data_IF_344920439431
#
_entry.id   IF_344920439431
#
_cell.length_a   1.000
_cell.length_b   1.000
_cell.length_c   1.000
_cell.angle_alpha   90.00
_cell.angle_beta   90.00
_cell.angle_gamma   90.00
#
_symmetry.space_group_name_H-M   'P 1'
#
loop_
_entity.id
_entity.type
_entity.pdbx_description
1 polymer ?
#
# COMPACT_ATOMS: atom_id res chain seq x y z
N UNK A 1 -37.15 -23.19 -23.38
CA UNK A 1 -37.00 -22.26 -22.91
C UNK A 1 -36.54 -21.15 -23.20
N UNK A 2 -36.94 -20.53 -23.79
CA UNK A 2 -36.23 -18.61 -24.39
C UNK A 2 -35.40 -18.26 -23.42
N UNK A 3 -35.72 -18.24 -21.89
CA UNK A 3 -35.20 -17.74 -20.93
C UNK A 3 -33.50 -18.46 -20.57
N UNK A 4 -33.50 -19.69 -20.48
CA UNK A 4 -32.55 -20.48 -20.70
C UNK A 4 -31.31 -20.04 -21.84
N UNK A 5 -31.87 -19.58 -22.64
CA UNK A 5 -31.13 -19.51 -24.15
C UNK A 5 -30.84 -17.62 -23.71
N UNK A 6 -31.66 -16.67 -23.13
CA UNK A 6 -30.92 -15.94 -22.77
C UNK A 6 -29.43 -15.83 -21.94
N UNK A 7 -29.80 -16.46 -20.84
CA UNK A 7 -28.84 -16.29 -20.34
C UNK A 7 -27.72 -18.10 -20.00
N UNK A 8 -27.48 -18.13 -21.15
CA UNK A 8 -26.36 -19.52 -21.32
C UNK A 8 -25.12 -19.41 -19.76
N UNK A 9 -25.23 -20.32 -19.75
CA UNK A 9 -23.96 -20.76 -18.53
C UNK A 9 -22.73 -19.92 -18.63
N UNK A 10 -22.50 -20.33 -19.89
CA UNK A 10 -20.89 -19.25 -20.20
C UNK A 10 -21.43 -17.75 -19.76
N UNK A 11 -22.29 -17.33 -20.53
CA UNK A 11 -22.51 -15.99 -20.06
C UNK A 11 -22.17 -15.50 -18.36
N UNK A 12 -23.41 -16.02 -17.87
CA UNK A 12 -23.41 -16.37 -16.64
C UNK A 12 -22.16 -16.36 -15.68
N UNK A 13 -21.38 -17.04 -16.40
CA UNK A 13 -19.52 -17.64 -15.95
C UNK A 13 -19.01 -16.29 -16.04
N UNK A 14 -18.98 -15.81 -17.57
CA UNK A 14 -18.42 -14.50 -17.56
C UNK A 14 -19.00 -13.09 -16.70
N UNK A 15 -20.10 -13.10 -16.16
CA UNK A 15 -20.56 -11.93 -15.51
C UNK A 15 -20.07 -11.82 -13.99
N UNK A 16 -20.68 -13.01 -13.32
CA UNK A 16 -19.65 -13.99 -12.49
C UNK A 16 -18.42 -12.95 -11.80
N UNK A 17 -17.46 -13.86 -12.91
CA UNK A 17 -15.99 -13.67 -13.11
C UNK A 17 -15.78 -12.29 -13.06
N UNK A 18 -16.67 -10.92 -13.85
CA UNK A 18 -16.03 -9.44 -13.75
C UNK A 18 -16.75 -9.31 -12.07
N UNK A 19 -17.82 -9.66 -11.77
CA UNK A 19 -18.48 -8.99 -10.58
C UNK A 19 -17.04 -9.80 -9.54
N UNK A 20 -16.55 -10.56 -10.08
CA UNK A 20 -15.49 -11.28 -8.86
C UNK A 20 -14.56 -10.33 -8.33
N UNK A 21 -13.65 -10.17 -10.19
CA UNK A 21 -12.45 -9.25 -10.44
C UNK A 21 -13.14 -7.72 -9.73
N UNK A 22 -14.00 -7.00 -9.78
CA UNK A 22 -14.33 -5.59 -9.16
C UNK A 22 -14.36 -5.56 -8.28
N UNK A 23 -14.54 -7.03 -7.34
CA UNK A 23 -14.80 -6.73 -5.78
C UNK A 23 -13.23 -6.63 -5.33
N UNK A 24 -12.25 -7.48 -5.99
CA UNK A 24 -10.77 -7.93 -5.76
C UNK A 24 -10.21 -7.16 -6.04
N UNK A 25 -10.51 -5.95 -6.65
CA UNK A 25 -9.73 -4.62 -6.82
C UNK A 25 -10.27 -3.51 -5.96
N UNK A 26 -11.38 -3.55 -5.39
CA UNK A 26 -11.76 -2.81 -4.28
C UNK A 26 -10.91 -3.71 -2.94
N UNK A 27 -10.73 -4.48 -3.17
CA UNK A 27 -10.20 -4.69 -1.81
C UNK A 27 -8.38 -4.51 -1.74
N UNK A 28 -8.23 -4.94 -3.22
CA UNK A 28 -6.84 -4.08 -3.19
C UNK A 28 -6.56 -2.88 -2.92
N UNK A 29 -7.52 -2.10 -3.71
CA UNK A 29 -7.56 -0.94 -3.35
C UNK A 29 -7.37 -0.23 -1.90
N UNK A 30 -8.44 -0.80 -1.18
CA UNK A 30 -8.72 -0.64 0.40
C UNK A 30 -7.33 -0.87 0.60
N UNK A 31 -6.74 -1.99 0.78
CA UNK A 31 -5.49 -2.58 1.39
C UNK A 31 -4.08 -1.81 1.04
N UNK A 32 -3.95 -1.27 -0.50
CA UNK A 32 -3.19 -0.32 -0.59
C UNK A 32 -3.11 1.32 0.30
N UNK A 33 -4.44 2.14 0.05
CA UNK A 33 -4.62 3.11 0.77
C UNK A 33 -4.30 2.76 2.03
N UNK A 34 -5.16 1.56 3.03
CA UNK A 34 -4.51 1.68 4.51
C UNK A 34 -3.46 1.47 4.89
N UNK A 35 -2.73 0.74 3.82
CA UNK A 35 -0.91 0.80 4.24
C UNK A 35 -0.23 1.85 4.23
N UNK A 36 -0.75 2.64 2.91
CA UNK A 36 0.23 3.76 2.83
C UNK A 36 -0.33 4.67 3.97
N UNK A 37 -1.32 4.96 4.03
CA UNK A 37 -2.03 5.55 5.42
C UNK A 37 -0.89 5.38 6.41
N UNK A 38 -1.19 4.02 6.70
CA UNK A 38 -0.13 3.93 7.90
C UNK A 38 1.25 4.14 8.18
N UNK A 39 1.66 3.57 6.79
CA UNK A 39 3.14 4.25 6.56
C UNK A 39 3.25 5.37 6.66
N UNK A 40 2.77 6.71 6.07
CA UNK A 40 2.66 7.85 6.02
C UNK A 40 2.43 8.76 7.22
N UNK A 41 1.90 7.90 7.96
CA UNK A 41 1.54 8.75 9.72
C UNK A 41 3.02 8.29 10.31
N UNK A 42 3.39 7.15 10.04
CA UNK A 42 4.62 6.66 10.64
C UNK A 42 6.07 7.77 10.13
N UNK A 43 5.67 8.21 9.17
CA UNK A 43 6.64 9.04 8.25
C UNK A 43 6.89 10.46 8.73
N UNK A 44 5.61 10.75 8.80
CA UNK A 44 5.05 12.17 9.68
C UNK A 44 5.32 12.21 10.91
N UNK A 45 5.43 11.00 11.75
CA UNK A 45 6.33 11.08 13.58
C UNK A 45 7.94 11.29 12.95
N UNK A 46 7.71 10.35 12.21
CA UNK A 46 9.73 10.25 11.98
C UNK A 46 10.32 11.76 11.75
N UNK A 47 9.63 11.93 10.99
CA UNK A 47 9.82 13.80 10.65
C UNK A 47 10.03 14.61 11.33
N UNK A 48 8.76 14.65 12.40
CA UNK A 48 8.53 15.58 13.34
C UNK A 48 9.93 15.41 14.41
N UNK A 49 10.21 14.29 14.82
CA UNK A 49 11.10 13.73 15.65
C UNK A 49 12.39 14.42 15.05
N UNK A 50 12.69 14.15 13.48
CA UNK A 50 14.14 14.55 13.19
C UNK A 50 13.87 15.89 13.16
N UNK A 51 12.91 16.70 13.12
CA UNK A 51 13.01 18.20 12.70
C UNK A 51 13.06 18.70 14.22
N UNK A 52 12.95 17.95 15.02
CA UNK A 52 13.30 17.88 16.55
C UNK A 52 15.01 17.73 17.17
N UNK A 53 15.40 16.46 16.54
CA UNK A 53 16.53 16.41 16.81
C UNK A 53 17.37 16.85 16.28
N UNK A 54 17.33 17.58 14.92
CA UNK A 54 18.59 17.99 13.93
C UNK A 54 18.57 19.79 15.41
N UNK A 55 17.59 20.26 15.71
CA UNK A 55 17.54 21.50 16.79
C UNK A 55 18.97 21.18 17.59
N UNK A 56 19.06 20.20 18.03
CA UNK A 56 19.85 20.00 19.18
C UNK A 56 21.24 19.48 18.98
N UNK A 57 21.54 19.00 17.61
CA UNK A 57 22.72 18.45 16.49
C UNK A 57 23.45 19.48 16.67
N UNK A 58 22.38 20.72 16.12
CA UNK A 58 22.93 21.89 15.91
C UNK A 58 24.36 22.68 16.91
N UNK A 59 24.29 21.95 18.36
CA UNK A 59 24.87 22.36 19.07
C UNK A 59 26.73 21.81 19.11
N UNK A 60 26.28 20.65 18.52
CA UNK A 60 27.65 19.46 18.17
C UNK A 60 28.10 19.92 16.89
N UNK A 61 27.93 21.34 16.26
CA UNK A 61 28.70 21.51 15.53
C UNK A 61 28.45 20.98 14.16
N UNK A 62 27.23 20.36 13.78
CA UNK A 62 27.22 19.92 12.54
C UNK A 62 26.00 21.26 11.82
N UNK A 63 25.59 20.95 10.60
CA UNK A 63 25.09 21.82 9.62
C UNK A 63 23.75 21.10 9.96
N UNK A 64 22.66 21.79 10.25
CA UNK A 64 21.86 21.01 10.88
C UNK A 64 20.67 20.43 9.31
N UNK A 65 20.97 21.59 8.55
CA UNK A 65 20.38 21.73 7.50
C UNK A 65 20.91 20.33 6.52
N UNK A 66 21.81 20.16 6.66
CA UNK A 66 22.95 19.29 5.42
C UNK A 66 22.10 17.46 6.29
N UNK A 67 21.79 17.85 7.58
CA UNK A 67 21.72 16.50 8.31
C UNK A 67 20.30 16.47 8.07
N UNK A 68 19.58 17.27 8.34
CA UNK A 68 18.29 16.99 8.02
C UNK A 68 17.66 16.36 6.70
N UNK A 69 18.26 17.29 5.57
CA UNK A 69 18.29 15.92 4.16
C UNK A 69 18.15 15.27 3.89
N UNK A 70 19.58 14.40 4.61
CA UNK A 70 20.10 13.39 4.33
C UNK A 70 19.38 12.52 5.23
N UNK A 71 18.63 12.50 6.03
CA UNK A 71 18.26 11.83 6.99
C UNK A 71 16.53 11.76 6.50
N UNK A 72 15.98 12.64 6.27
CA UNK A 72 14.77 13.25 5.65
C UNK A 72 14.86 11.94 4.04
N UNK A 73 15.66 12.11 3.51
CA UNK A 73 16.09 11.37 2.39
C UNK A 73 15.99 10.26 2.81
N UNK A 74 16.59 9.39 3.50
CA UNK A 74 16.55 7.94 4.22
C UNK A 74 15.42 7.49 4.46
N UNK A 75 14.76 8.31 5.59
CA UNK A 75 12.99 7.97 5.67
C UNK A 75 12.43 7.38 4.39
N UNK A 76 12.36 8.55 3.50
CA UNK A 76 11.20 8.39 2.19
C UNK A 76 12.21 6.99 1.64
N UNK A 77 13.13 7.14 1.47
CA UNK A 77 13.76 5.82 0.51
C UNK A 77 13.04 4.23 1.50
N UNK A 78 13.17 4.64 2.77
CA UNK A 78 12.82 3.42 3.56
C UNK A 78 11.57 3.51 3.63
N UNK A 79 10.83 4.08 3.39
CA UNK A 79 8.76 4.11 3.63
C UNK A 79 8.71 4.13 2.23
N UNK A 80 9.25 4.19 0.90
CA UNK A 80 9.25 3.39 -0.19
C UNK A 80 9.45 2.20 -0.61
N UNK A 81 10.85 1.80 -0.20
CA UNK A 81 11.17 0.64 -0.18
C UNK A 81 9.82 -0.82 0.73
N UNK A 82 9.73 -0.25 1.78
CA UNK A 82 8.34 -0.78 2.85
C UNK A 82 7.51 -1.10 2.19
N UNK A 83 6.41 0.34 1.41
CA UNK A 83 5.57 0.49 0.77
C UNK A 83 5.18 -1.03 -0.27
N UNK A 84 6.57 -0.87 -0.88
CA UNK A 84 6.96 -1.80 -2.00
C UNK A 84 6.61 -3.14 -1.48
N UNK A 85 7.59 -3.47 -0.41
CA UNK A 85 7.58 -4.69 -0.10
C UNK A 85 5.91 -5.96 0.54
N UNK A 86 5.45 -4.51 1.32
CA UNK A 86 4.39 -4.71 2.21
C UNK A 86 2.86 -4.97 1.03
N UNK A 87 3.38 -4.33 -0.23
CA UNK A 87 1.71 -4.14 -1.21
C UNK A 87 2.11 -5.42 -1.39
N UNK A 88 3.17 -5.77 -2.12
CA UNK A 88 3.51 -7.39 -3.02
C UNK A 88 3.13 -8.53 -1.98
N UNK A 89 3.80 -8.22 -0.77
CA UNK A 89 2.83 -9.53 0.04
C UNK A 89 1.60 -9.54 0.42
N UNK A 90 1.05 -8.16 0.43
CA UNK A 90 -0.24 -8.23 0.75
C UNK A 90 -1.31 -9.40 -0.40
N UNK A 91 -0.65 -8.15 -1.60
CA UNK A 91 -1.45 -8.75 -2.62
C UNK A 91 -1.08 -10.26 -2.98
N UNK A 92 -0.32 -10.84 -2.57
CA UNK A 92 0.20 -12.32 -2.91
C UNK A 92 -0.90 -13.20 -2.13
N UNK A 93 -0.66 -12.64 -0.36
CA UNK A 93 -1.82 -13.22 0.33
C UNK A 93 -3.07 -13.76 -0.20
N UNK A 94 -4.08 -12.06 -0.98
CA UNK A 94 -5.45 -12.03 -1.34
C UNK A 94 -5.68 -12.94 -1.93
N UNK A 95 -4.19 -12.99 -3.23
CA UNK A 95 -4.70 -13.80 -4.72
C UNK A 95 -4.74 -15.07 -4.19
N UNK A 96 -3.63 -15.56 -3.36
CA UNK A 96 -3.52 -16.77 -2.70
C UNK A 96 -4.68 -17.44 -2.15
N UNK A 97 -5.34 -16.40 -1.06
CA UNK A 97 -6.60 -17.10 -0.63
C UNK A 97 -7.99 -17.29 -1.35
N UNK A 98 -7.55 -16.20 -2.46
CA UNK A 98 -9.04 -16.07 -4.38
C UNK A 98 -8.64 -17.40 -4.42
N UNK A 99 -7.58 -18.25 -4.72
CA UNK A 99 -7.60 -19.07 -5.49
C UNK A 99 -8.14 -20.45 -4.67
N UNK A 100 -7.77 -20.48 -3.30
CA UNK A 100 -8.29 -21.56 -2.11
C UNK A 100 -9.24 -21.33 -2.06
N UNK A 101 -10.40 -20.22 -2.68
CA UNK A 101 -11.78 -20.59 -2.36
C UNK A 101 -12.30 -21.24 -3.67
N UNK A 102 -11.72 -20.78 -4.59
CA UNK A 102 -12.08 -21.51 -5.83
C UNK A 102 -12.13 -23.01 -6.20
#
# INVERSE_FOLDING_TARGET
MEINEKFPEKDFQERASVIEEEKLLEILKAITLRLLDTLWLEHIEKMEFLRDSTSLRAYGGKDPLVEYKKESYHFYRDLEQRFKVLLVSNVKKILSAEIKMR
#
